data_IF_658208543208
#
_entry.id   IF_658208543208
#
_cell.length_a   1.000
_cell.length_b   1.000
_cell.length_c   1.000
_cell.angle_alpha   90.00
_cell.angle_beta   90.00
_cell.angle_gamma   90.00
#
_symmetry.space_group_name_H-M   'P 1'
#
loop_
_entity.id
_entity.type
_entity.pdbx_description
1 polymer ?
#
# COMPACT_ATOMS: atom_id res chain seq x y z
N UNK A 1 1.66 -12.72 -9.79
CA UNK A 1 1.30 -11.56 -10.06
C UNK A 1 -0.64 -12.15 -9.77
N UNK A 2 -0.42 -12.95 -10.61
CA UNK A 2 -2.33 -13.86 -10.29
C UNK A 2 -2.59 -14.20 -9.14
N UNK A 3 -1.33 -14.70 -8.39
CA UNK A 3 -1.56 -15.36 -6.99
C UNK A 3 -1.83 -14.46 -5.73
N UNK A 4 -0.98 -12.93 -6.13
CA UNK A 4 -0.99 -12.38 -5.00
C UNK A 4 -2.49 -11.64 -5.26
N UNK A 5 -2.88 -11.33 -6.22
CA UNK A 5 -4.29 -10.39 -6.75
C UNK A 5 -5.49 -11.39 -5.52
N UNK A 6 -5.07 -13.09 -6.27
CA UNK A 6 -6.51 -13.89 -5.58
C UNK A 6 -6.32 -14.03 -4.12
N UNK A 7 -5.42 -13.22 -3.33
CA UNK A 7 -5.14 -13.45 -2.41
C UNK A 7 -5.51 -12.38 -1.77
N UNK A 8 -5.19 -11.04 -2.26
CA UNK A 8 -6.10 -9.38 -2.01
C UNK A 8 -7.56 -9.69 -1.97
N UNK A 9 -7.91 -10.40 -3.04
CA UNK A 9 -9.31 -10.46 -2.69
C UNK A 9 -9.78 -11.51 -2.01
N UNK A 10 -9.57 -12.27 -1.13
CA UNK A 10 -9.56 -13.16 -0.11
C UNK A 10 -9.63 -12.61 0.99
N UNK A 11 -8.51 -11.50 1.34
CA UNK A 11 -8.29 -10.47 2.23
C UNK A 11 -9.17 -9.69 2.48
N UNK A 12 -10.27 -9.05 0.99
CA UNK A 12 -11.22 -8.43 1.17
C UNK A 12 -12.54 -8.83 1.50
N UNK A 13 -12.94 -9.94 0.82
CA UNK A 13 -14.33 -10.87 1.74
C UNK A 13 -14.04 -11.17 2.63
N UNK A 14 -12.95 -11.66 3.15
CA UNK A 14 -12.98 -11.27 4.77
C UNK A 14 -12.84 -10.52 5.62
N UNK A 15 -12.60 -8.93 5.45
CA UNK A 15 -12.82 -8.13 6.00
C UNK A 15 -14.34 -7.07 5.87
N UNK A 16 -15.10 -7.38 4.29
CA UNK A 16 -16.33 -7.39 4.68
C UNK A 16 -17.40 -7.96 5.23
N UNK A 17 -16.50 -9.00 5.97
CA UNK A 17 -17.76 -10.27 6.67
C UNK A 17 -17.49 -10.20 8.18
N UNK A 18 -16.56 -9.08 8.30
CA UNK A 18 -16.20 -8.84 9.83
C UNK A 18 -16.80 -7.32 10.33
N UNK A 19 -16.65 -6.44 9.13
CA UNK A 19 -17.68 -5.17 9.56
C UNK A 19 -19.08 -5.41 10.03
N UNK A 20 -19.87 -6.59 10.15
CA UNK A 20 -21.32 -6.56 10.49
C UNK A 20 -21.05 -7.12 12.12
N UNK A 21 -20.27 -6.96 12.81
CA UNK A 21 -20.48 -7.97 14.37
C UNK A 21 -19.98 -7.50 15.43
N UNK A 22 -18.85 -6.29 15.46
CA UNK A 22 -18.37 -5.50 16.72
C UNK A 22 -17.41 -4.70 16.49
N UNK A 23 -16.95 -4.38 17.75
CA UNK A 23 -15.78 -3.42 18.13
C UNK A 23 -14.45 -4.56 17.80
N UNK A 24 -14.28 -5.44 18.66
CA UNK A 24 -12.96 -6.31 18.59
C UNK A 24 -12.36 -6.80 16.75
N UNK A 25 -14.11 -6.96 16.09
CA UNK A 25 -13.18 -7.26 14.76
C UNK A 25 -13.14 -5.98 13.42
N UNK A 26 -13.30 -4.88 13.93
CA UNK A 26 -12.32 -3.43 13.55
C UNK A 26 -10.87 -3.46 13.69
N UNK A 27 -10.06 -4.21 14.51
CA UNK A 27 -9.10 -4.67 15.00
C UNK A 27 -8.59 -5.40 13.81
N UNK A 28 -9.37 -6.43 13.83
CA UNK A 28 -9.46 -7.95 12.93
C UNK A 28 -9.56 -7.44 11.21
N UNK A 29 -10.16 -6.52 10.91
CA UNK A 29 -10.53 -5.48 9.41
C UNK A 29 -9.09 -4.88 9.05
N UNK A 30 -8.49 -4.32 10.38
CA UNK A 30 -7.37 -3.29 9.58
C UNK A 30 -6.03 -3.89 9.42
N UNK A 31 -5.67 -5.62 10.45
CA UNK A 31 -5.49 -5.94 10.37
C UNK A 31 -4.73 -6.61 8.28
N UNK A 32 -6.31 -7.04 8.32
CA UNK A 32 -6.05 -8.06 6.21
C UNK A 32 -6.06 -6.75 5.43
N UNK A 33 -6.13 -5.36 6.02
CA UNK A 33 -5.83 -4.49 4.99
C UNK A 33 -3.98 -4.12 4.89
N UNK A 34 -3.53 -4.46 6.23
CA UNK A 34 -1.99 -4.41 6.09
C UNK A 34 -1.48 -5.47 5.95
N UNK A 35 -1.56 -6.56 6.01
CA UNK A 35 -1.60 -8.21 5.04
C UNK A 35 -1.72 -7.76 3.32
N UNK A 36 -2.92 -6.86 3.45
CA UNK A 36 -2.88 -7.05 1.43
C UNK A 36 -1.73 -5.83 1.20
N UNK A 37 -1.47 -5.11 2.05
CA UNK A 37 -0.15 -3.97 1.41
C UNK A 37 0.81 -4.62 1.75
N UNK A 38 1.16 -5.30 2.84
CA UNK A 38 2.52 -6.58 2.66
C UNK A 38 2.61 -7.46 1.41
N UNK A 39 1.68 -8.04 1.56
CA UNK A 39 1.83 -8.75 -0.05
C UNK A 39 2.36 -7.77 -1.37
N UNK A 40 2.04 -6.35 -1.45
CA UNK A 40 2.21 -5.87 -2.47
C UNK A 40 3.85 -4.77 -2.12
N UNK A 41 3.53 -4.85 -0.88
CA UNK A 41 5.29 -4.68 -0.70
C UNK A 41 6.26 -5.63 -0.70
N UNK A 42 6.14 -6.66 -0.41
CA UNK A 42 6.86 -7.91 -0.69
C UNK A 42 6.85 -8.02 -2.32
N UNK A 43 5.65 -8.11 -2.82
CA UNK A 43 6.39 -8.02 -4.61
C UNK A 43 6.91 -7.01 -5.15
N UNK A 44 7.11 -5.66 -4.83
CA UNK A 44 8.01 -4.97 -5.19
C UNK A 44 9.40 -5.02 -4.42
N UNK A 45 9.71 -5.30 -3.67
CA UNK A 45 10.82 -5.77 -2.84
C UNK A 45 11.54 -6.75 -3.78
N UNK A 46 10.77 -8.19 -4.17
CA UNK A 46 11.24 -9.06 -5.12
C UNK A 46 11.45 -8.73 -5.95
N UNK A 47 10.97 -7.18 -6.48
CA UNK A 47 11.38 -6.90 -8.28
C UNK A 47 12.71 -6.06 -8.05
N UNK A 48 12.59 -5.43 -6.71
CA UNK A 48 13.96 -4.53 -6.71
C UNK A 48 13.35 -3.47 -6.86
N UNK A 49 12.56 -3.09 -6.43
CA UNK A 49 11.61 -1.39 -7.08
C UNK A 49 12.11 -0.79 -6.26
N UNK A 50 12.48 0.38 -5.83
CA UNK A 50 13.11 1.77 -5.53
C UNK A 50 12.35 2.91 -5.43
N UNK A 51 12.20 3.83 -4.33
CA UNK A 51 11.85 5.01 -4.33
C UNK A 51 12.73 5.55 -3.70
N UNK A 52 14.33 6.02 -4.20
CA UNK A 52 15.24 7.05 -3.15
C UNK A 52 15.83 6.11 -2.58
N UNK A 53 15.92 4.52 -2.93
CA UNK A 53 16.78 3.88 -2.38
C UNK A 53 16.02 2.70 -0.95
N UNK A 54 14.68 3.22 -0.69
CA UNK A 54 13.56 2.35 0.03
C UNK A 54 12.91 1.21 -0.56
N UNK A 55 12.47 -0.02 0.11
CA UNK A 55 12.84 -0.12 1.07
C UNK A 55 14.44 -0.83 1.75
N UNK A 56 14.50 -1.15 0.54
CA UNK A 56 15.93 -2.75 0.83
C UNK A 56 17.22 -2.14 0.63
N UNK A 57 17.74 -0.89 0.47
CA UNK A 57 18.65 0.11 0.84
C UNK A 57 19.18 0.72 1.73
N UNK A 58 18.04 0.89 2.12
CA UNK A 58 17.54 1.57 3.90
C UNK A 58 17.53 0.33 4.39
N UNK A 59 17.14 -0.08 4.46
CA UNK A 59 17.25 -1.42 5.64
C UNK A 59 18.39 -2.12 5.95
N UNK A 60 19.84 -1.84 5.05
CA UNK A 60 21.10 -2.29 5.06
C UNK A 60 21.91 -1.07 5.99
N UNK A 61 21.27 0.06 6.14
CA UNK A 61 21.57 1.32 7.34
C UNK A 61 20.47 1.52 8.29
N UNK A 62 19.80 0.47 8.76
CA UNK A 62 18.85 0.50 9.23
C UNK A 62 19.46 1.17 10.82
N UNK A 63 20.33 0.86 11.60
CA UNK A 63 21.10 1.08 12.63
C UNK A 63 21.26 2.71 12.56
N UNK A 64 21.54 3.30 11.64
CA UNK A 64 21.41 4.45 11.05
C UNK A 64 20.42 5.23 11.55
N UNK A 65 19.23 4.88 11.07
CA UNK A 65 17.81 5.41 10.79
C UNK A 65 16.85 5.74 12.26
N UNK A 66 16.05 6.52 12.24
CA UNK A 66 14.81 7.09 13.31
C UNK A 66 14.27 5.39 13.61
N UNK A 67 13.98 4.78 14.93
CA UNK A 67 13.44 3.66 15.28
C UNK A 67 12.08 3.52 14.09
N UNK A 68 11.11 5.20 14.07
CA UNK A 68 10.15 4.83 13.29
C UNK A 68 10.29 5.18 12.06
N UNK A 69 11.34 4.78 11.45
CA UNK A 69 11.68 5.35 9.54
C UNK A 69 10.87 4.08 8.73
N UNK A 70 10.64 3.12 9.09
CA UNK A 70 10.36 2.28 8.56
C UNK A 70 8.55 2.13 9.08
N UNK A 71 7.58 3.10 9.38
CA UNK A 71 6.61 3.37 9.64
C UNK A 71 5.50 3.28 8.25
N UNK A 72 4.32 2.93 8.42
CA UNK A 72 3.14 2.63 7.46
C UNK A 72 3.10 3.68 6.69
N UNK A 73 3.15 5.00 6.72
CA UNK A 73 3.36 5.89 5.88
C UNK A 73 3.90 6.26 4.92
N UNK A 74 5.41 5.82 5.08
CA UNK A 74 6.57 5.55 4.92
C UNK A 74 6.24 4.44 3.48
N UNK A 75 6.04 3.47 3.66
CA UNK A 75 5.49 2.10 2.65
C UNK A 75 4.31 3.03 2.51
N UNK A 76 3.64 3.67 2.64
CA UNK A 76 2.40 4.40 1.63
C UNK A 76 3.02 5.35 0.90
N UNK A 77 4.19 6.13 0.84
CA UNK A 77 4.56 6.68 -0.22
C UNK A 77 4.89 6.31 -0.97
N UNK A 78 6.05 4.81 -0.46
CA UNK A 78 6.52 3.87 -1.96
C UNK A 78 5.78 3.22 -2.58
N UNK A 79 4.86 2.81 -1.95
CA UNK A 79 3.45 2.11 -3.08
C UNK A 79 3.03 3.32 -3.88
N UNK A 80 2.77 5.00 -3.27
CA UNK A 80 1.94 5.39 -4.25
C UNK A 80 2.98 6.13 -5.45
N UNK A 81 4.36 6.08 -5.07
CA UNK A 81 5.30 6.93 -6.61
C UNK A 81 5.35 5.23 -7.29
N UNK A 82 5.52 4.14 -6.84
CA UNK A 82 5.44 2.81 -7.56
C UNK A 82 4.04 2.77 -8.30
N UNK A 83 3.04 3.35 -7.84
CA UNK A 83 1.80 2.82 -8.51
C UNK A 83 1.89 4.11 -9.79
N UNK A 84 1.99 5.49 -9.29
CA UNK A 84 2.28 6.10 -11.08
C UNK A 84 3.66 5.54 -12.37
N UNK A 85 4.37 4.94 -10.96
CA UNK A 85 5.57 4.50 -12.14
C UNK A 85 5.45 3.01 -12.92
N UNK A 86 4.62 2.40 -12.29
CA UNK A 86 4.90 1.01 -12.66
C UNK A 86 3.84 0.20 -12.98
N UNK A 87 3.32 -0.09 -14.18
CA UNK A 87 1.86 -1.05 -14.43
C UNK A 87 1.86 -2.08 -13.82
N UNK A 88 2.63 -2.71 -13.32
CA UNK A 88 2.03 -3.51 -12.46
C UNK A 88 1.82 -3.07 -11.26
N UNK A 89 2.54 -2.83 -10.95
CA UNK A 89 2.02 -2.15 -9.03
C UNK A 89 0.72 -1.99 -9.06
N UNK A 90 0.58 -0.40 -10.22
CA UNK A 90 -1.03 -0.11 -10.45
C UNK A 90 -2.17 -0.99 -10.23
N UNK A 91 -1.73 -2.07 -11.02
CA UNK A 91 -2.33 -3.37 -10.85
C UNK A 91 -2.66 -4.46 -10.01
N UNK A 92 -1.55 -4.36 -8.79
CA UNK A 92 -1.98 -4.81 -7.54
C UNK A 92 -2.61 -3.48 -6.54
N UNK A 93 -2.36 -2.46 -6.21
CA UNK A 93 -2.63 -1.54 -5.62
C UNK A 93 -4.19 -0.99 -5.89
N UNK A 94 -4.40 -1.12 -7.47
CA UNK A 94 -6.29 -1.00 -8.14
C UNK A 94 -6.79 -2.02 -7.58
N UNK A 95 -6.30 -3.25 -7.64
CA UNK A 95 -6.87 -4.86 -6.75
C UNK A 95 -7.23 -4.63 -5.60
N UNK A 96 -6.18 -4.09 -4.84
CA UNK A 96 -6.40 -3.86 -3.66
C UNK A 96 -7.43 -2.93 -3.53
N UNK A 97 -7.64 -1.86 -3.81
CA UNK A 97 -8.38 -0.52 -3.05
C UNK A 97 -9.28 -0.83 -4.23
N UNK A 98 -9.74 -1.07 -5.10
CA UNK A 98 -11.12 -1.63 -5.65
C UNK A 98 -12.04 -2.80 -4.76
N UNK A 99 -11.21 -3.78 -4.45
CA UNK A 99 -11.81 -4.69 -3.71
C UNK A 99 -12.26 -4.16 -2.09
N UNK A 100 -11.41 -3.72 -1.03
CA UNK A 100 -11.29 -3.63 -0.10
C UNK A 100 -12.12 -2.14 0.00
N UNK A 101 -12.61 -1.32 -0.60
CA UNK A 101 -12.98 0.05 -0.77
C UNK A 101 -13.54 0.27 -2.13
N UNK A 102 -14.55 -0.17 -2.23
CA UNK A 102 -15.19 -0.34 -3.70
C UNK A 102 -16.05 0.92 -4.12
N UNK A 103 -16.71 2.09 -3.16
CA UNK A 103 -17.03 2.78 -3.51
C UNK A 103 -16.57 3.80 -3.06
N UNK A 104 -14.95 4.07 -2.96
CA UNK A 104 -14.09 5.28 -2.81
C UNK A 104 -13.63 5.66 -4.14
N UNK A 105 -13.58 5.07 -5.34
CA UNK A 105 -13.13 5.52 -6.69
C UNK A 105 -13.99 4.64 -7.67
N UNK A 106 -14.55 5.53 -8.71
CA UNK A 106 -15.25 5.29 -10.09
C UNK A 106 -14.40 4.43 -10.66
N UNK A 107 -12.65 5.10 -10.70
CA UNK A 107 -12.09 4.26 -11.86
C UNK A 107 -10.72 4.18 -11.43
N UNK A 108 -10.02 3.17 -11.93
CA UNK A 108 -8.45 2.98 -11.95
C UNK A 108 -8.12 4.71 -12.33
N UNK A 109 -8.24 5.22 -13.54
CA UNK A 109 -7.87 6.26 -14.13
C UNK A 109 -7.93 7.33 -12.71
N UNK A 110 -9.53 7.44 -12.17
CA UNK A 110 -9.28 8.33 -10.91
C UNK A 110 -8.40 8.54 -10.05
N UNK A 111 -8.27 7.23 -9.45
CA UNK A 111 -7.81 6.07 -8.47
C UNK A 111 -6.24 6.71 -8.56
N UNK A 112 -5.54 6.91 -10.10
CA UNK A 112 -4.06 6.97 -10.51
C UNK A 112 -4.11 8.58 -10.58
N UNK A 113 -5.07 9.50 -10.59
CA UNK A 113 -5.22 10.75 -10.77
C UNK A 113 -4.77 11.38 -9.24
N UNK A 114 -5.69 10.82 -8.56
CA UNK A 114 -5.73 11.12 -6.81
C UNK A 114 -4.43 11.25 -6.16
N UNK A 115 -3.58 10.28 -6.55
CA UNK A 115 -2.32 9.54 -5.75
C UNK A 115 -1.03 10.86 -6.58
N UNK A 116 -1.62 10.92 -7.96
CA UNK A 116 -0.52 12.30 -8.56
C UNK A 116 -0.61 13.34 -7.82
N UNK A 117 -2.48 13.88 -7.40
CA UNK A 117 -2.52 15.03 -6.95
C UNK A 117 -1.88 15.18 -5.52
N UNK A 118 -1.92 13.88 -4.66
CA UNK A 118 -1.53 13.66 -3.28
C UNK A 118 -0.09 13.84 -3.50
N UNK A 119 1.03 13.62 -4.05
CA UNK A 119 2.24 13.34 -4.47
C UNK A 119 2.95 14.27 -4.75
N UNK A 120 1.98 15.37 -5.18
CA UNK A 120 2.78 16.84 -6.04
C UNK A 120 1.79 17.62 -5.00
N UNK A 121 1.24 17.48 -4.04
CA UNK A 121 1.06 18.40 -3.09
C UNK A 121 2.30 18.97 -1.93
N UNK A 122 3.19 17.72 -1.54
CA UNK A 122 4.01 18.04 -0.30
C UNK A 122 3.74 18.19 0.55
N UNK A 123 2.03 17.73 0.48
CA UNK A 123 1.44 17.90 2.25
C UNK A 123 1.07 16.60 2.83
N UNK A 124 1.07 15.70 1.67
CA UNK A 124 0.07 14.99 2.24
C UNK A 124 0.86 13.56 2.84
N UNK A 125 1.82 13.65 2.44
CA UNK A 125 3.15 12.75 3.48
C UNK A 125 4.06 13.19 4.19
N UNK A 126 4.01 13.04 5.24
CA UNK A 126 5.05 13.64 6.00
C UNK A 126 6.54 12.88 6.71
N UNK A 127 7.24 12.89 5.46
CA UNK A 127 7.99 12.26 4.77
C UNK A 127 9.19 13.00 4.81
N UNK A 128 10.27 12.55 5.67
CA UNK A 128 11.70 13.21 5.34
C UNK A 128 12.55 12.25 4.04
N UNK A 129 13.67 13.31 3.28
CA UNK A 129 14.23 12.84 2.11
C UNK A 129 15.28 11.95 2.28
N UNK A 130 15.44 11.55 3.47
CA UNK A 130 16.87 10.82 3.89
C UNK A 130 17.00 9.79 3.21
#
# INVERSE_FOLDING_TARGET
MNNIKIKIIQLAQNHHATDEKGIDELKDSELLEIDAENLIIAYCEEKKYLIKGFPTEKKKIKDQLDEDYFCRERYQYYLDCLTIEKKDVVELMWCYVSNFWPDSFDSKQEYILTIQEQLNSGVFYEIDDF
#
